data_IF_847017563231
#
_entry.id   IF_847017563231
#
_cell.length_a   1.000
_cell.length_b   1.000
_cell.length_c   1.000
_cell.angle_alpha   90.00
_cell.angle_beta   90.00
_cell.angle_gamma   90.00
#
_symmetry.space_group_name_H-M   'P 1'
#
loop_
_entity.id
_entity.type
_entity.pdbx_description
1 polymer ?
#
# COMPACT_ATOMS: atom_id res chain seq x y z
N UNK A 1 1.77 -5.76 -12.46
CA UNK A 1 1.31 -4.54 -11.36
C UNK A 1 1.43 -4.36 -10.14
N UNK A 2 1.65 -3.24 -9.41
CA UNK A 2 2.15 -3.12 -8.03
C UNK A 2 0.57 -1.68 -8.01
N UNK A 3 -0.50 -1.86 -7.26
CA UNK A 3 -1.69 -0.77 -7.14
C UNK A 3 -1.62 -0.68 -5.49
N UNK A 4 -1.39 0.77 -5.26
CA UNK A 4 -1.47 1.56 -4.31
C UNK A 4 -2.30 2.17 -4.00
N UNK A 5 -3.52 2.01 -2.78
CA UNK A 5 -4.64 2.60 -2.40
C UNK A 5 -4.50 3.63 -0.56
N UNK A 6 -4.48 4.70 -0.89
CA UNK A 6 -4.25 5.67 0.51
C UNK A 6 -6.04 5.61 0.88
N UNK A 7 -6.30 5.31 0.50
CA UNK A 7 -8.13 5.21 1.18
C UNK A 7 -8.66 7.14 0.23
N UNK A 8 -10.31 6.88 1.01
CA UNK A 8 -10.35 8.15 0.66
C UNK A 8 -10.19 9.30 1.01
N UNK A 9 -10.25 9.21 2.57
CA UNK A 9 -10.25 10.38 3.71
C UNK A 9 -8.89 11.13 3.80
N UNK A 10 -7.95 11.14 3.50
CA UNK A 10 -6.83 11.79 4.01
C UNK A 10 -5.15 11.30 2.74
N UNK A 11 -5.17 12.63 2.26
CA UNK A 11 -3.31 12.43 1.70
C UNK A 11 -2.33 11.35 2.52
N UNK A 12 -1.63 10.92 1.95
CA UNK A 12 -0.67 9.61 2.49
C UNK A 12 0.82 10.26 1.53
N UNK A 13 1.26 11.30 1.40
CA UNK A 13 2.37 11.60 0.87
C UNK A 13 3.52 10.76 1.80
N UNK A 14 4.07 10.53 2.52
CA UNK A 14 4.95 10.01 3.45
C UNK A 14 4.94 8.11 2.55
N UNK A 15 4.22 7.83 2.38
CA UNK A 15 3.89 6.17 1.84
C UNK A 15 4.21 6.95 0.40
N UNK A 16 3.91 7.55 -0.31
CA UNK A 16 3.90 7.48 -1.77
C UNK A 16 5.03 8.45 -2.06
N UNK A 17 5.61 8.66 -1.23
CA UNK A 17 7.49 9.45 -1.37
C UNK A 17 8.24 8.24 -1.28
N UNK A 18 7.94 7.00 -0.48
CA UNK A 18 8.78 6.06 -0.44
C UNK A 18 8.51 4.87 -1.26
N UNK A 19 7.39 4.40 -1.82
CA UNK A 19 6.76 3.74 -3.06
C UNK A 19 7.67 4.51 -4.31
N UNK A 20 7.41 5.81 -4.54
CA UNK A 20 8.30 6.21 -5.78
C UNK A 20 9.70 6.02 -5.93
N UNK A 21 9.99 6.20 -4.67
CA UNK A 21 11.55 5.72 -4.44
C UNK A 21 12.25 4.50 -4.27
N UNK A 22 11.56 3.62 -4.64
CA UNK A 22 11.24 2.35 -4.58
C UNK A 22 11.40 1.81 -6.33
N UNK A 23 9.98 2.68 -6.93
CA UNK A 23 9.53 1.88 -8.37
C UNK A 23 10.81 2.18 -9.22
N UNK A 24 11.96 3.67 -8.82
CA UNK A 24 12.71 4.21 -9.96
C UNK A 24 13.84 3.23 -10.13
N UNK A 25 13.95 1.78 -8.99
CA UNK A 25 14.83 0.55 -9.27
C UNK A 25 14.01 -0.16 -9.89
N UNK A 26 12.78 -0.15 -10.18
CA UNK A 26 11.82 -1.65 -10.82
C UNK A 26 11.45 -0.77 -12.40
N UNK A 27 12.06 -0.07 -13.12
CA UNK A 27 11.65 1.20 -14.28
C UNK A 27 10.55 -0.15 -15.38
N UNK A 28 10.43 -1.85 -15.45
CA UNK A 28 10.01 -2.39 -15.65
C UNK A 28 8.63 -2.58 -15.05
N UNK A 29 8.55 -2.67 -13.77
CA UNK A 29 7.02 -2.99 -12.97
C UNK A 29 6.37 -1.41 -13.50
N UNK A 30 5.04 -1.80 -13.30
CA UNK A 30 3.83 -0.72 -13.01
C UNK A 30 3.72 -0.55 -11.80
N UNK A 31 3.25 0.59 -11.38
CA UNK A 31 3.04 1.06 -10.56
C UNK A 31 1.76 2.03 -10.60
N UNK A 32 0.82 1.74 -10.04
CA UNK A 32 -0.56 2.60 -10.13
C UNK A 32 -1.15 3.21 -8.57
N UNK A 33 -0.80 4.17 -8.34
CA UNK A 33 -1.03 4.94 -6.99
C UNK A 33 -2.69 5.79 -7.14
N UNK A 34 -3.99 4.74 -6.21
CA UNK A 34 -4.98 5.93 -5.89
C UNK A 34 -4.26 7.01 -5.06
N UNK A 35 -4.18 8.58 -5.50
CA UNK A 35 -3.84 9.19 -4.09
C UNK A 35 -5.29 10.19 -3.87
N UNK A 36 -5.39 11.07 -2.74
CA UNK A 36 -6.15 12.14 -2.63
C UNK A 36 -5.48 13.70 -1.97
N UNK A 37 -5.53 14.86 -3.23
CA UNK A 37 -5.32 16.02 -3.17
C UNK A 37 -3.75 15.96 -2.09
N UNK A 38 -2.37 15.25 -2.62
CA UNK A 38 -1.20 15.19 -1.74
C UNK A 38 -0.67 16.45 -2.27
N UNK A 39 0.21 17.12 -1.48
CA UNK A 39 1.30 17.76 -2.04
C UNK A 39 2.57 17.11 -2.50
N UNK A 40 2.95 15.80 -2.55
CA UNK A 40 3.66 15.41 -3.21
C UNK A 40 3.84 14.67 -4.72
N UNK A 41 4.23 14.77 -5.54
CA UNK A 41 3.96 14.73 -7.03
C UNK A 41 5.26 13.48 -7.67
N UNK A 42 4.61 12.12 -7.53
CA UNK A 42 5.75 10.86 -7.67
C UNK A 42 6.06 11.68 -9.21
N UNK A 43 6.95 10.83 -9.94
CA UNK A 43 8.08 10.98 -10.52
C UNK A 43 7.65 9.27 -11.60
N UNK A 44 7.75 8.52 -11.08
CA UNK A 44 7.89 6.87 -10.96
C UNK A 44 6.42 6.83 -10.88
N UNK A 45 5.69 6.73 -10.71
CA UNK A 45 4.07 6.15 -10.43
C UNK A 45 3.02 6.87 -11.54
N UNK A 46 2.29 6.09 -11.45
CA UNK A 46 1.05 6.64 -12.70
C UNK A 46 0.14 6.70 -11.22
N UNK A 47 -0.69 8.20 -11.22
CA UNK A 47 -1.61 8.81 -9.96
C UNK A 47 -2.52 8.89 -10.60
N UNK A 48 -3.49 8.38 -9.75
CA UNK A 48 -5.54 8.58 -10.30
C UNK A 48 -5.75 8.97 -8.92
N UNK A 49 -6.35 10.14 -9.01
CA UNK A 49 -7.03 10.79 -8.23
C UNK A 49 -8.81 10.61 -7.65
N UNK A 50 -9.73 10.11 -8.27
CA UNK A 50 -10.65 9.21 -8.03
C UNK A 50 -10.87 7.86 -9.33
N UNK A 51 -11.33 7.17 -8.59
CA UNK A 51 -11.75 5.78 -8.71
C UNK A 51 -13.08 5.60 -8.59
N UNK A 52 -13.47 4.94 -9.75
CA UNK A 52 -15.06 4.49 -9.26
C UNK A 52 -14.70 3.08 -8.76
N UNK A 53 -16.18 2.62 -7.96
CA UNK A 53 -16.23 1.22 -7.38
C UNK A 53 -15.58 0.26 -8.35
N UNK A 54 -15.84 0.32 -9.88
CA UNK A 54 -15.56 -0.72 -10.78
C UNK A 54 -14.56 -0.47 -11.25
N UNK A 55 -13.90 0.47 -11.46
CA UNK A 55 -12.17 0.91 -11.81
C UNK A 55 -11.15 -0.11 -10.55
N UNK A 56 -11.79 1.07 -9.25
CA UNK A 56 -10.64 0.20 -8.07
C UNK A 56 -10.91 -1.55 -8.08
N UNK A 57 -12.07 -1.67 -8.34
CA UNK A 57 -12.07 -3.55 -8.33
C UNK A 57 -11.45 -3.96 -9.19
N UNK A 58 -11.29 -3.34 -10.71
CA UNK A 58 -10.35 -4.03 -11.89
C UNK A 58 -9.26 -4.11 -11.61
N UNK A 59 -8.48 -2.63 -10.40
CA UNK A 59 -7.36 -2.33 -10.58
C UNK A 59 -6.80 -3.36 -9.71
N UNK A 60 -8.17 -3.34 -8.17
CA UNK A 60 -7.62 -4.67 -7.35
C UNK A 60 -7.35 -5.79 -7.61
N UNK A 61 -7.45 -6.41 -8.71
CA UNK A 61 -7.90 -7.67 -9.25
C UNK A 61 -6.82 -8.12 -10.17
N UNK A 62 -6.53 -6.72 -11.04
CA UNK A 62 -5.30 -6.87 -11.49
C UNK A 62 -3.65 -7.36 -10.80
N UNK A 63 -4.19 -6.29 -9.82
CA UNK A 63 -2.86 -6.12 -8.94
C UNK A 63 -2.20 -7.61 -8.80
N UNK A 64 -0.73 -7.81 -8.67
CA UNK A 64 -0.29 -8.66 -8.28
C UNK A 64 0.22 -8.67 -6.99
N UNK A 65 0.57 -7.23 -6.24
CA UNK A 65 1.05 -6.41 -5.25
C UNK A 65 -0.26 -5.54 -4.90
N UNK A 66 -0.81 -5.08 -3.36
CA UNK A 66 -1.00 -4.55 -2.93
C UNK A 66 -0.76 -3.52 -1.79
N UNK A 67 -0.62 -2.20 -2.05
CA UNK A 67 0.08 -1.59 -0.85
C UNK A 67 -0.94 -0.40 -0.68
N UNK A 68 -0.86 -0.40 0.68
CA UNK A 68 -2.04 -0.16 1.60
C UNK A 68 -1.63 0.88 2.78
N UNK A 69 -2.72 1.93 3.01
CA UNK A 69 -2.56 1.85 4.58
C UNK A 69 -2.90 0.70 5.03
N UNK A 70 -3.49 0.79 6.56
CA UNK A 70 -4.13 0.03 7.60
C UNK A 70 -5.60 0.51 7.07
N UNK A 71 -6.02 0.09 6.25
CA UNK A 71 -7.63 0.22 6.06
C UNK A 71 -8.13 -1.16 6.12
N UNK A 72 -9.03 -1.17 7.18
CA UNK A 72 -10.13 -2.43 6.89
C UNK A 72 -10.84 -2.92 5.86
N UNK A 73 -11.01 -2.24 5.35
CA UNK A 73 -11.59 -2.43 4.27
C UNK A 73 -10.60 -3.26 2.98
N UNK A 74 -9.92 -2.48 2.45
CA UNK A 74 -8.39 -2.96 2.27
C UNK A 74 -7.85 -4.34 2.99
N UNK A 75 -7.94 -4.31 3.73
CA UNK A 75 -7.30 -5.87 4.58
C UNK A 75 -8.11 -7.13 4.47
N UNK A 76 -9.26 -6.67 4.25
CA UNK A 76 -10.36 -7.83 4.28
C UNK A 76 -10.72 -8.04 2.89
N UNK A 77 -10.31 -6.84 1.63
CA UNK A 77 -10.45 -6.75 0.01
C UNK A 77 -9.31 -7.77 0.04
N UNK A 78 -7.87 -7.81 0.27
CA UNK A 78 -6.97 -8.50 0.08
C UNK A 78 -7.27 -10.25 0.25
N UNK A 79 -7.39 -10.64 1.92
CA UNK A 79 -7.93 -11.84 2.28
C UNK A 79 -8.72 -12.63 1.30
N UNK A 80 -10.19 -11.94 0.60
CA UNK A 80 -11.46 -12.67 0.76
C UNK A 80 -10.78 -12.67 -0.77
N UNK A 81 -9.44 -12.27 -1.21
CA UNK A 81 -9.54 -11.97 -3.04
C UNK A 81 -8.02 -12.97 -3.32
N UNK A 82 -7.18 -13.46 -1.91
CA UNK A 82 -5.83 -13.95 -1.88
C UNK A 82 -4.99 -13.16 -2.90
N UNK A 83 -5.23 -11.87 -2.32
CA UNK A 83 -4.31 -11.09 -2.90
C UNK A 83 -2.64 -10.79 -2.20
N UNK A 84 -1.88 -10.68 -2.49
CA UNK A 84 -0.51 -10.13 -1.81
C UNK A 84 -0.91 -8.41 -0.80
N UNK A 85 -0.67 -8.49 0.23
CA UNK A 85 -0.99 -6.89 0.72
C UNK A 85 0.39 -6.40 2.04
N UNK A 86 0.94 -5.96 1.30
CA UNK A 86 2.17 -4.94 2.36
C UNK A 86 0.82 -3.60 2.69
N UNK A 87 1.14 -3.64 4.30
CA UNK A 87 0.13 -2.57 5.04
C UNK A 87 1.81 -1.65 5.64
N UNK A 88 1.62 -0.10 5.12
CA UNK A 88 2.06 0.69 5.79
C UNK A 88 1.30 1.65 7.05
N UNK A 89 1.07 1.19 8.32
CA UNK A 89 -0.49 1.87 8.75
C UNK A 89 0.32 3.80 9.27
N UNK A 90 -0.78 4.59 9.37
CA UNK A 90 -0.64 5.81 9.75
C UNK A 90 0.32 6.00 11.00
N UNK A 91 0.90 6.66 11.45
CA UNK A 91 1.45 6.98 12.71
C UNK A 91 0.27 8.51 13.47
N UNK A 92 0.08 7.80 14.74
CA UNK A 92 -0.41 9.52 15.16
C UNK A 92 0.65 10.26 15.46
N UNK A 93 1.60 9.57 15.81
CA UNK A 93 2.74 10.82 16.38
C UNK A 93 3.52 11.25 15.24
N UNK A 94 3.08 11.16 14.34
CA UNK A 94 3.01 11.80 12.70
C UNK A 94 2.17 13.06 12.56
N UNK A 95 1.13 12.89 13.43
CA UNK A 95 -0.47 13.63 13.02
C UNK A 95 -0.72 13.36 11.75
N UNK A 96 -0.76 11.84 11.18
CA UNK A 96 -1.14 10.72 10.35
C UNK A 96 -2.62 10.41 10.46
N UNK A 97 -3.12 10.00 12.13
CA UNK A 97 -4.34 10.18 12.89
C UNK A 97 -4.57 10.07 14.12
N UNK A 98 -5.58 10.15 14.30
CA UNK A 98 -5.80 10.15 15.75
C UNK A 98 -5.85 8.93 16.92
N UNK A 99 -5.90 7.74 16.95
CA UNK A 99 -5.80 6.90 17.46
C UNK A 99 -4.62 5.73 16.97
N UNK A 100 -4.46 4.94 18.06
CA UNK A 100 -3.18 4.04 17.79
C UNK A 100 -3.87 2.59 17.24
N UNK A 101 -5.33 1.97 17.48
CA UNK A 101 -5.34 1.42 16.68
C UNK A 101 -5.44 0.58 15.49
N UNK A 102 -4.65 1.09 14.54
CA UNK A 102 -4.28 0.44 13.49
C UNK A 102 -3.56 -0.51 13.39
N UNK A 103 -2.61 0.19 14.27
CA UNK A 103 -1.06 -1.05 14.83
C UNK A 103 -1.44 -2.36 15.27
N UNK A 104 -2.19 -2.19 16.63
CA UNK A 104 -2.87 -3.34 16.79
C UNK A 104 -3.17 -4.45 15.82
N UNK A 105 -4.40 -3.81 14.79
CA UNK A 105 -5.14 -4.68 13.84
C UNK A 105 -3.70 -5.43 13.12
N UNK A 106 -2.73 -4.53 12.33
CA UNK A 106 -1.95 -4.88 11.11
C UNK A 106 -1.05 -5.76 11.86
N UNK A 107 -0.75 -6.00 12.82
CA UNK A 107 0.09 -6.71 13.88
C UNK A 107 -0.83 -8.16 13.78
N UNK A 108 -1.95 -8.26 14.17
CA UNK A 108 -2.51 -9.75 14.53
C UNK A 108 -2.98 -10.03 13.01
N UNK A 109 -3.13 -9.53 12.09
CA UNK A 109 -3.26 -9.93 10.63
C UNK A 109 -1.70 -10.37 9.85
N UNK A 110 -0.43 -10.05 10.64
CA UNK A 110 0.58 -10.51 10.32
C UNK A 110 0.92 -11.93 11.13
N UNK A 111 0.32 -11.95 11.90
CA UNK A 111 1.11 -13.44 13.36
C UNK A 111 -0.22 -13.89 12.73
N UNK A 112 -0.93 -13.71 11.97
CA UNK A 112 -1.46 -15.10 10.77
C UNK A 112 -1.14 -15.09 9.22
N UNK A 113 -0.09 -15.01 9.11
CA UNK A 113 0.77 -14.91 7.94
C UNK A 113 -0.38 -14.72 6.49
N UNK A 114 -0.99 -13.61 7.15
CA UNK A 114 -2.50 -12.79 5.94
C UNK A 114 -2.05 -11.65 5.31
N UNK A 115 -0.87 -11.31 6.05
CA UNK A 115 -0.54 -9.51 5.35
C UNK A 115 1.36 -9.50 5.96
N UNK A 116 1.67 -8.79 4.76
CA UNK A 116 2.95 -8.11 5.70
C UNK A 116 2.68 -6.55 5.78
N UNK A 117 3.20 -5.65 7.12
CA UNK A 117 3.37 -4.70 7.15
C UNK A 117 4.78 -4.12 7.93
N UNK A 118 4.99 -3.17 7.49
CA UNK A 118 5.74 -1.99 7.77
C UNK A 118 5.92 -1.07 7.91
N UNK A 119 6.58 -0.84 9.54
CA UNK A 119 6.12 0.32 10.53
C UNK A 119 7.22 1.96 10.09
N UNK A 120 7.74 1.78 9.19
CA UNK A 120 8.57 2.77 8.39
C UNK A 120 9.21 2.50 7.41
N UNK A 121 9.95 3.71 6.84
CA UNK A 121 10.03 3.88 5.66
C UNK A 121 11.33 3.05 5.40
N UNK A 122 11.84 2.38 6.64
CA UNK A 122 12.94 1.62 6.12
C UNK A 122 12.65 0.12 5.65
N UNK A 123 11.61 0.04 6.76
CA UNK A 123 11.19 -1.73 7.05
C UNK A 123 10.11 -1.91 5.49
N UNK A 124 9.61 -0.61 4.96
CA UNK A 124 8.80 -0.40 3.53
C UNK A 124 9.53 -0.78 2.41
N UNK A 125 10.63 0.16 2.30
CA UNK A 125 11.13 -0.02 1.25
C UNK A 125 12.58 -1.48 0.61
N UNK A 126 12.65 -1.89 2.33
CA UNK A 126 13.35 -3.40 2.17
C UNK A 126 12.43 -4.23 1.79
N UNK A 127 10.79 -4.53 2.29
CA UNK A 127 10.02 -5.34 1.83
C UNK A 127 9.86 -5.33 0.54
N UNK A 128 8.95 -4.20 0.33
CA UNK A 128 8.54 -4.17 -1.02
C UNK A 128 10.49 -4.60 -1.90
N UNK A 129 11.48 -3.99 -1.84
CA UNK A 129 12.34 -4.68 -2.85
C UNK A 129 12.51 -6.16 -3.08
N UNK A 130 12.02 -6.82 -1.29
CA UNK A 130 12.03 -7.98 -1.36
C UNK A 130 11.57 -8.64 -1.88
N UNK A 131 10.15 -8.60 -1.70
CA UNK A 131 8.92 -9.02 -2.56
C UNK A 131 8.35 -8.37 -4.05
N UNK A 132 9.11 -7.99 -4.61
CA UNK A 132 9.43 -7.57 -5.77
C UNK A 132 10.55 -8.33 -6.51
N UNK A 133 11.93 -8.48 -6.05
CA UNK A 133 12.66 -9.53 -6.10
C UNK A 133 12.52 -10.68 -6.26
N UNK A 134 11.82 -11.36 -5.43
CA UNK A 134 11.80 -13.05 -5.10
C UNK A 134 10.58 -13.18 -5.82
N UNK A 135 10.17 -12.62 -6.09
CA UNK A 135 8.66 -12.94 -6.80
C UNK A 135 7.36 -13.71 -5.77
N UNK A 136 7.89 -13.15 -3.99
CA UNK A 136 7.06 -14.10 -3.49
C UNK A 136 6.10 -12.93 -3.13
N UNK A 137 5.26 -13.39 -4.09
CA UNK A 137 3.51 -13.09 -3.96
C UNK A 137 2.24 -14.36 -2.93
N UNK A 138 2.55 -14.91 -2.53
CA UNK A 138 2.03 -15.70 -2.00
C UNK A 138 1.60 -15.69 -0.50
N UNK A 139 0.39 -15.98 -0.83
CA UNK A 139 -0.21 -16.30 0.92
C UNK A 139 -0.91 -18.22 0.00
#
# INVERSE_FOLDING_TARGET
MIFITIGTQAPFNRLIKIIDSVAKQFPNDSFIAQTLNGSYEPSNLTTVNFLTPRDFDDLFNDADLIISHAGMGTIISALTRNKPLLVMPRQATLSEHRNDHQLATAKKFQELNCIHVARNELELSSTLTKMLDDKILTC
#
